data_IF_075819813386
#
_entry.id   IF_075819813386
#
_cell.length_a   1.000
_cell.length_b   1.000
_cell.length_c   1.000
_cell.angle_alpha   90.00
_cell.angle_beta   90.00
_cell.angle_gamma   90.00
#
_symmetry.space_group_name_H-M   'P 1'
#
loop_
_entity.id
_entity.type
_entity.pdbx_description
1 polymer ?
#
# COMPACT_ATOMS: atom_id res chain seq x y z
N UNK A 1 24.93 -27.75 50.76
CA UNK A 1 24.61 -27.74 52.04
C UNK A 1 24.15 -26.20 52.61
N UNK A 2 22.55 -25.56 52.36
CA UNK A 2 22.34 -24.40 52.87
C UNK A 2 22.81 -23.33 52.75
N UNK A 3 21.76 -22.63 51.84
CA UNK A 3 21.26 -21.18 52.01
C UNK A 3 21.70 -20.07 52.76
N UNK A 4 21.71 -18.95 52.56
CA UNK A 4 21.07 -17.66 53.50
C UNK A 4 20.60 -16.71 52.74
N UNK A 5 19.25 -16.33 52.48
CA UNK A 5 18.33 -15.30 51.80
C UNK A 5 18.51 -13.95 52.97
N UNK A 6 17.45 -13.23 52.73
CA UNK A 6 17.44 -12.15 53.28
C UNK A 6 18.02 -11.19 54.04
N UNK A 7 18.30 -9.96 53.69
CA UNK A 7 17.61 -8.61 53.79
C UNK A 7 18.15 -7.30 52.79
N UNK A 8 17.39 -6.71 52.36
CA UNK A 8 17.43 -5.57 51.78
C UNK A 8 15.69 -4.90 51.82
N UNK A 9 15.07 -5.23 52.67
CA UNK A 9 14.05 -4.21 52.99
C UNK A 9 13.88 -3.73 54.01
N UNK A 10 14.38 -2.52 54.49
CA UNK A 10 14.03 -0.94 55.34
C UNK A 10 14.92 -0.12 55.05
N UNK A 11 14.18 0.54 54.07
CA UNK A 11 14.27 2.18 54.49
C UNK A 11 13.10 2.73 54.25
N UNK A 12 12.51 3.28 55.13
CA UNK A 12 11.13 4.31 55.16
C UNK A 12 11.36 5.28 56.08
N UNK A 13 11.30 6.50 55.71
CA UNK A 13 10.79 7.38 56.18
C UNK A 13 10.84 9.03 55.43
N UNK A 14 10.22 9.11 54.83
CA UNK A 14 8.83 10.42 55.12
C UNK A 14 9.46 11.89 56.06
N UNK A 15 9.50 13.16 55.26
CA UNK A 15 9.03 13.79 55.57
C UNK A 15 8.26 15.04 54.33
N UNK A 16 7.24 15.19 54.32
CA UNK A 16 6.18 15.82 55.41
C UNK A 16 6.34 18.13 55.02
N UNK A 17 5.57 18.35 54.24
CA UNK A 17 4.94 19.76 54.44
C UNK A 17 5.62 20.77 54.96
N UNK A 18 5.74 22.03 53.99
CA UNK A 18 5.34 23.06 54.42
C UNK A 18 4.41 23.80 53.53
N UNK A 19 2.85 23.78 53.53
CA UNK A 19 2.61 25.12 54.29
C UNK A 19 1.99 26.06 53.11
N UNK A 20 0.80 26.71 53.61
CA UNK A 20 -0.49 26.36 53.42
C UNK A 20 -1.17 27.80 53.55
N UNK A 21 -2.40 27.62 52.75
CA UNK A 21 -3.52 28.52 52.88
C UNK A 21 -3.68 30.17 52.40
N UNK A 22 -3.73 30.53 50.95
CA UNK A 22 -4.44 31.43 50.71
C UNK A 22 -5.53 31.10 49.90
N UNK A 23 -7.24 30.31 50.37
CA UNK A 23 -7.92 31.23 50.92
C UNK A 23 -8.55 32.05 50.29
N UNK A 24 -9.53 31.59 49.46
CA UNK A 24 -10.79 31.78 49.35
C UNK A 24 -11.37 33.89 48.87
N UNK A 25 -11.48 33.59 47.36
CA UNK A 25 -12.03 34.34 46.52
C UNK A 25 -12.07 33.94 45.10
N UNK A 26 -12.93 33.54 44.52
CA UNK A 26 -12.79 33.49 43.03
C UNK A 26 -13.87 31.87 42.83
N UNK A 27 -14.98 31.76 43.99
CA UNK A 27 -16.13 31.41 43.72
C UNK A 27 -17.42 31.97 43.31
N UNK A 28 -17.81 32.52 42.38
CA UNK A 28 -18.83 32.74 42.07
C UNK A 28 -18.79 33.79 40.24
N UNK A 29 -17.69 32.92 39.49
CA UNK A 29 -18.28 33.45 37.50
C UNK A 29 -18.17 32.47 36.49
N UNK A 30 -18.35 31.75 37.01
CA UNK A 30 -18.68 30.89 35.59
C UNK A 30 -19.70 29.91 35.79
N UNK A 31 -21.03 30.33 35.81
CA UNK A 31 -22.36 30.15 34.98
C UNK A 31 -22.81 30.66 33.77
N UNK A 32 -22.31 30.20 33.10
CA UNK A 32 -22.78 30.86 31.95
C UNK A 32 -21.71 30.01 30.57
N UNK A 33 -21.57 29.67 29.36
CA UNK A 33 -22.90 28.91 29.00
C UNK A 33 -23.04 27.72 28.72
N UNK A 34 -23.18 26.50 29.12
CA UNK A 34 -23.47 25.17 28.76
C UNK A 34 -23.88 24.67 27.02
N UNK A 35 -23.52 25.34 26.23
CA UNK A 35 -23.29 24.81 25.02
C UNK A 35 -23.25 23.23 24.99
N UNK A 36 -24.47 22.57 24.15
CA UNK A 36 -23.96 20.86 24.54
C UNK A 36 -22.92 20.45 23.81
N UNK A 37 -22.34 20.10 24.26
CA UNK A 37 -20.54 19.26 23.85
C UNK A 37 -21.25 18.19 22.96
N UNK A 38 -21.48 18.48 22.06
CA UNK A 38 -22.28 17.46 20.79
C UNK A 38 -21.89 17.59 19.20
N UNK A 39 -20.78 18.46 19.28
CA UNK A 39 -20.49 18.67 17.62
C UNK A 39 -18.74 18.12 17.61
N UNK A 40 -18.68 17.20 17.69
CA UNK A 40 -17.24 17.05 17.25
C UNK A 40 -16.74 17.94 16.08
N UNK A 41 -15.61 18.78 15.96
CA UNK A 41 -14.86 19.45 14.82
C UNK A 41 -15.65 18.11 13.11
N UNK A 42 -16.07 19.22 12.64
CA UNK A 42 -17.08 18.48 11.11
C UNK A 42 -15.27 18.18 10.99
N UNK A 43 -14.80 16.69 10.83
CA UNK A 43 -13.85 16.68 9.94
C UNK A 43 -14.02 17.06 8.75
N UNK A 44 -13.79 18.34 7.77
CA UNK A 44 -13.73 18.53 6.17
C UNK A 44 -13.48 16.96 5.87
N UNK A 45 -13.83 16.35 5.19
CA UNK A 45 -14.05 14.84 4.59
C UNK A 45 -13.77 15.35 3.10
N UNK A 46 -12.34 16.51 2.91
CA UNK A 46 -11.76 16.50 1.98
C UNK A 46 -11.76 15.73 0.95
N UNK A 47 -12.93 15.86 -0.48
CA UNK A 47 -13.12 14.76 -1.20
C UNK A 47 -11.86 14.41 -1.84
N UNK A 48 -11.34 13.42 -1.62
CA UNK A 48 -10.08 12.53 -2.08
C UNK A 48 -10.14 12.35 -3.55
N UNK A 49 -9.15 12.68 -4.49
CA UNK A 49 -9.78 11.93 -6.15
C UNK A 49 -9.13 10.84 -5.84
N UNK A 50 -9.88 9.95 -6.41
CA UNK A 50 -9.36 8.23 -6.61
C UNK A 50 -9.10 8.48 -8.01
N UNK A 51 -7.83 8.31 -8.24
CA UNK A 51 -7.28 7.94 -10.16
C UNK A 51 -7.15 6.27 -9.82
N UNK A 52 -8.01 5.57 -10.39
CA UNK A 52 -7.84 3.92 -11.03
C UNK A 52 -7.48 3.08 -9.50
N UNK A 53 -8.36 3.71 -8.51
CA UNK A 53 -8.06 3.14 -7.08
C UNK A 53 -7.06 3.45 -6.21
N UNK A 54 -6.01 5.09 -6.67
CA UNK A 54 -5.15 5.61 -6.00
C UNK A 54 -5.79 6.99 -5.22
N UNK A 55 -5.04 7.06 -3.97
CA UNK A 55 -4.75 8.00 -3.72
C UNK A 55 -3.93 8.63 -3.42
N UNK A 56 -3.54 8.99 -4.59
CA UNK A 56 -2.14 9.82 -5.68
C UNK A 56 -2.19 10.70 -4.60
N UNK A 57 -3.06 11.68 -4.12
CA UNK A 57 -2.36 12.94 -3.57
C UNK A 57 -2.13 12.82 -2.30
N UNK A 58 -2.23 12.08 -1.72
CA UNK A 58 -1.36 11.42 -0.27
C UNK A 58 -0.36 10.66 -0.24
N UNK A 59 -0.52 9.74 -1.25
CA UNK A 59 0.99 8.95 -1.38
C UNK A 59 2.26 9.66 -1.83
N UNK A 60 1.54 11.16 -2.64
CA UNK A 60 2.77 11.90 -2.89
C UNK A 60 3.38 12.77 -2.18
N UNK A 61 2.57 12.62 -0.96
CA UNK A 61 3.02 13.44 0.11
C UNK A 61 4.70 12.98 0.79
N UNK A 62 4.66 11.67 0.56
CA UNK A 62 6.22 11.04 0.73
C UNK A 62 6.99 10.74 -0.04
N UNK A 63 6.61 11.04 -1.39
CA UNK A 63 7.53 11.40 -2.60
C UNK A 63 8.55 11.44 -2.20
N UNK A 64 9.70 11.22 -3.14
CA UNK A 64 11.29 11.18 -2.51
C UNK A 64 12.23 11.07 -3.88
N UNK A 65 13.25 11.80 -4.20
CA UNK A 65 14.62 11.50 -5.32
C UNK A 65 15.01 9.80 -4.90
N UNK A 66 15.03 9.83 -3.77
CA UNK A 66 15.76 7.86 -2.99
C UNK A 66 15.04 6.80 -3.08
N UNK A 67 15.38 5.78 -3.11
CA UNK A 67 14.79 4.45 -2.72
C UNK A 67 15.08 4.05 -1.57
N UNK A 68 16.47 4.59 -1.22
CA UNK A 68 17.43 4.50 0.25
C UNK A 68 16.50 5.12 1.76
N UNK A 69 15.35 6.29 1.26
CA UNK A 69 14.62 6.48 1.98
C UNK A 69 13.28 5.61 2.52
N UNK A 70 13.61 5.06 3.15
CA UNK A 70 13.32 3.62 4.14
C UNK A 70 11.61 4.08 3.85
N UNK A 71 11.88 4.81 4.93
CA UNK A 71 10.58 6.19 5.92
C UNK A 71 9.88 6.12 4.30
N UNK A 72 10.22 6.55 3.71
CA UNK A 72 9.22 7.55 2.89
C UNK A 72 8.53 6.41 1.76
N UNK A 73 9.84 5.54 1.36
CA UNK A 73 9.24 4.19 0.39
C UNK A 73 8.14 4.07 0.95
N UNK A 74 8.29 3.18 2.36
CA UNK A 74 7.20 2.57 3.24
C UNK A 74 6.16 3.32 3.13
N UNK A 75 5.64 4.36 3.04
CA UNK A 75 4.79 5.09 2.99
C UNK A 75 4.26 4.89 1.76
N UNK A 76 4.96 5.13 0.71
CA UNK A 76 4.62 4.90 -0.61
C UNK A 76 4.34 3.60 -0.81
N UNK A 77 4.03 2.88 -0.58
CA UNK A 77 4.01 1.30 -0.35
C UNK A 77 2.94 1.25 -0.23
N UNK A 78 3.09 1.51 1.25
CA UNK A 78 1.62 1.16 2.30
C UNK A 78 0.34 2.11 1.75
N UNK A 79 0.29 3.10 0.43
CA UNK A 79 -0.71 3.86 0.14
C UNK A 79 -1.21 2.75 -1.56
N UNK A 80 -0.43 1.75 -1.89
CA UNK A 80 -0.97 1.28 -3.25
C UNK A 80 -2.23 0.11 -2.79
N UNK A 81 -2.98 -0.19 -3.70
CA UNK A 81 -3.67 -1.17 -3.99
C UNK A 81 -3.18 -2.62 -3.77
N UNK A 82 -3.51 -3.75 -2.98
CA UNK A 82 -3.09 -5.17 -2.96
C UNK A 82 -3.08 -5.67 -4.67
N UNK A 83 -2.13 -5.98 -5.34
CA UNK A 83 -2.43 -6.32 -6.57
C UNK A 83 -3.16 -7.57 -6.84
N UNK A 84 -3.54 -8.31 -5.37
CA UNK A 84 -4.12 -9.93 -5.65
C UNK A 84 -4.97 -9.41 -3.83
N UNK A 85 -6.20 -8.98 -3.63
CA UNK A 85 -7.05 -8.87 -2.53
C UNK A 85 -7.27 -10.40 -1.56
N UNK A 86 -6.42 -11.27 -2.10
CA UNK A 86 -6.58 -12.27 -1.06
C UNK A 86 -4.92 -12.46 -0.52
N UNK A 87 -4.11 -11.47 -0.90
CA UNK A 87 -2.51 -11.06 -0.45
C UNK A 87 -2.29 -9.72 0.30
N UNK A 88 -1.30 -9.74 1.56
CA UNK A 88 -1.14 -8.18 1.93
C UNK A 88 0.18 -8.04 1.50
N UNK A 89 0.94 -6.88 1.22
CA UNK A 89 2.21 -6.51 1.12
C UNK A 89 2.72 -6.87 2.97
N UNK A 90 4.28 -7.24 3.06
CA UNK A 90 4.25 -7.74 4.41
C UNK A 90 5.17 -6.91 4.73
N UNK A 91 6.56 -7.48 3.78
CA UNK A 91 7.75 -6.78 4.12
C UNK A 91 7.97 -6.22 2.54
N UNK A 92 9.40 -5.51 2.25
CA UNK A 92 9.69 -4.83 1.32
C UNK A 92 11.60 -4.75 1.66
N UNK A 93 12.42 -5.21 0.40
CA UNK A 93 13.61 -5.04 0.56
C UNK A 93 14.46 -4.08 -0.18
N UNK A 94 15.47 -3.54 -0.11
CA UNK A 94 15.81 -2.46 -0.97
C UNK A 94 17.64 -2.38 -0.93
N UNK A 95 17.72 -2.58 -2.76
CA UNK A 95 18.57 -2.76 -3.52
C UNK A 95 19.39 -1.24 -3.47
N UNK A 96 20.07 -0.63 -2.64
CA UNK A 96 20.79 0.85 -2.77
C UNK A 96 22.10 0.93 -2.62
N UNK A 97 22.87 -0.30 -2.73
CA UNK A 97 24.44 -0.68 -2.63
C UNK A 97 25.03 -0.20 -3.98
N UNK A 98 24.51 -0.92 -4.68
CA UNK A 98 24.81 -0.28 -6.46
C UNK A 98 23.64 -0.27 -7.48
N UNK A 99 24.22 -0.03 -9.07
CA UNK A 99 22.74 0.02 -10.27
C UNK A 99 23.09 -1.19 -10.51
N UNK A 100 22.13 -1.47 -10.97
CA UNK A 100 20.25 -0.85 -10.87
C UNK A 100 19.92 -1.01 -9.36
N UNK A 101 19.61 0.45 -8.84
CA UNK A 101 18.74 0.61 -7.63
C UNK A 101 17.32 -0.62 -7.95
N UNK A 102 17.16 -0.70 -6.94
CA UNK A 102 15.96 -1.96 -6.84
C UNK A 102 14.88 -2.37 -5.57
N UNK A 103 13.50 -2.34 -6.04
CA UNK A 103 12.60 -2.32 -4.53
C UNK A 103 12.12 -3.59 -4.65
N UNK A 104 11.91 -4.70 -3.86
CA UNK A 104 11.32 -5.61 -3.80
C UNK A 104 9.85 -6.17 -3.00
N UNK A 105 9.01 -5.90 -3.11
CA UNK A 105 7.83 -6.22 -2.39
C UNK A 105 7.40 -7.45 -2.25
N UNK A 106 7.55 -7.83 -0.91
CA UNK A 106 6.99 -9.27 -0.35
C UNK A 106 5.58 -9.06 0.39
N UNK A 107 4.76 -10.16 -0.56
CA UNK A 107 3.30 -10.03 -0.45
C UNK A 107 2.96 -11.63 0.75
N UNK A 108 2.22 -12.00 0.93
CA UNK A 108 1.60 -12.91 1.94
C UNK A 108 0.51 -12.57 2.11
N UNK A 109 -0.57 -14.20 2.26
CA UNK A 109 -2.19 -14.29 2.60
C UNK A 109 -2.56 -13.90 3.45
N UNK A 110 -3.28 -13.27 3.34
CA UNK A 110 -4.51 -12.30 4.13
C UNK A 110 -5.20 -13.61 5.29
N UNK A 111 -5.70 -14.82 4.54
CA UNK A 111 -6.61 -15.67 5.18
C UNK A 111 -5.57 -15.72 6.42
N UNK A 112 -6.09 -16.12 7.67
CA UNK A 112 -5.49 -16.25 8.98
C UNK A 112 -5.40 -18.16 9.02
N UNK A 113 -5.93 -18.59 7.83
CA UNK A 113 -5.51 -20.22 7.74
C UNK A 113 -4.20 -20.44 7.15
N UNK A 114 -3.37 -19.49 6.57
CA UNK A 114 -2.26 -18.91 6.38
C UNK A 114 -1.51 -19.74 5.34
N UNK A 115 -2.59 -20.35 4.27
CA UNK A 115 -2.44 -20.56 3.18
C UNK A 115 -2.86 -19.65 1.72
N UNK A 116 -2.34 -19.38 1.06
CA UNK A 116 -3.08 -18.85 -0.13
C UNK A 116 -2.23 -19.24 -1.59
N UNK A 117 -2.86 -19.34 -2.73
CA UNK A 117 -2.63 -19.76 -4.03
C UNK A 117 -2.54 -19.10 -4.59
N UNK A 118 -0.80 -18.36 -5.08
CA UNK A 118 0.05 -17.73 -5.66
C UNK A 118 -0.57 -17.27 -6.94
N UNK A 119 -0.85 -16.51 -7.29
CA UNK A 119 -1.15 -15.71 -8.64
C UNK A 119 -0.62 -16.38 -9.77
N UNK A 120 -1.36 -16.43 -10.79
CA UNK A 120 -0.32 -17.28 -11.56
C UNK A 120 -0.71 -16.18 -12.89
N UNK A 121 0.75 -15.46 -12.83
CA UNK A 121 0.91 -13.95 -14.13
C UNK A 121 0.69 -14.30 -15.23
N UNK A 122 0.44 -15.75 -15.63
CA UNK A 122 -0.01 -16.08 -17.06
C UNK A 122 -1.64 -15.86 -17.39
N UNK A 123 -2.40 -16.27 -16.43
CA UNK A 123 -3.77 -16.54 -16.50
C UNK A 123 -4.66 -15.34 -15.87
N UNK A 124 -3.83 -14.71 -14.93
CA UNK A 124 -4.46 -13.41 -13.69
C UNK A 124 -4.31 -11.74 -14.36
N UNK A 125 -5.17 -11.61 -15.62
CA UNK A 125 -5.00 -10.04 -16.67
C UNK A 125 -5.09 -9.35 -15.39
N UNK A 126 -6.22 -8.97 -14.23
CA UNK A 126 -6.31 -7.82 -12.89
C UNK A 126 -5.14 -7.97 -12.49
N UNK A 127 -4.41 -9.07 -11.71
CA UNK A 127 -3.07 -9.02 -10.87
C UNK A 127 -2.42 -8.56 -11.95
N UNK A 128 -1.85 -8.74 -12.91
CA UNK A 128 -0.36 -8.47 -13.70
C UNK A 128 -1.10 -7.07 -14.12
N UNK A 129 -2.25 -6.31 -14.16
CA UNK A 129 -2.51 -5.10 -14.68
C UNK A 129 -2.22 -4.13 -13.18
N UNK A 130 -3.04 -4.73 -11.98
CA UNK A 130 -2.92 -3.91 -11.14
C UNK A 130 -0.99 -3.60 -10.39
N UNK A 131 -0.63 -5.02 -10.68
CA UNK A 131 1.05 -4.93 -10.43
C UNK A 131 1.77 -3.96 -11.10
N UNK A 132 1.17 -3.99 -12.55
CA UNK A 132 2.15 -3.20 -13.47
C UNK A 132 1.73 -1.41 -13.28
N UNK A 133 0.09 -1.31 -12.89
CA UNK A 133 -0.03 0.26 -11.87
C UNK A 133 0.35 0.27 -10.78
N UNK A 134 1.04 -0.15 -10.16
CA UNK A 134 1.58 -0.15 -8.80
C UNK A 134 3.42 0.19 -9.06
N UNK A 135 3.52 -0.48 -10.24
CA UNK A 135 4.90 -0.30 -10.56
C UNK A 135 5.05 1.12 -11.24
N UNK A 136 4.16 1.69 -12.24
CA UNK A 136 3.98 2.86 -12.14
C UNK A 136 4.03 4.27 -11.39
N UNK A 137 2.91 3.69 -10.80
CA UNK A 137 3.29 4.55 -9.27
C UNK A 137 4.61 4.68 -8.26
N UNK A 138 5.05 3.54 -8.25
CA UNK A 138 6.31 3.58 -7.63
C UNK A 138 7.70 4.01 -8.32
N UNK A 139 7.46 4.16 -10.04
CA UNK A 139 8.68 4.66 -10.72
C UNK A 139 8.35 6.47 -10.66
N UNK A 140 7.13 6.74 -10.34
CA UNK A 140 6.88 8.31 -10.68
C UNK A 140 7.11 8.53 -9.37
N UNK A 141 7.30 8.20 -8.20
CA UNK A 141 7.08 8.17 -6.62
C UNK A 141 8.35 8.54 -6.13
N UNK A 142 8.86 7.19 -6.45
CA UNK A 142 10.16 7.07 -6.53
C UNK A 142 12.17 7.37 -7.40
N UNK A 143 12.09 8.73 -7.12
CA UNK A 143 13.07 9.05 -8.72
C UNK A 143 13.99 8.07 -8.96
N UNK A 144 14.44 7.43 -8.34
CA UNK A 144 16.25 6.69 -8.66
C UNK A 144 15.80 5.03 -8.50
N UNK A 145 14.35 4.58 -8.14
CA UNK A 145 14.19 3.12 -8.17
C UNK A 145 14.07 2.90 -9.91
N UNK A 146 15.46 1.91 -9.95
CA UNK A 146 15.16 1.43 -11.71
C UNK A 146 14.78 0.46 -12.01
N UNK A 147 14.35 -0.77 -10.45
CA UNK A 147 13.98 -2.35 -10.59
C UNK A 147 13.03 -2.39 -9.79
N UNK A 148 11.93 -3.13 -9.83
CA UNK A 148 10.85 -3.23 -9.04
C UNK A 148 10.46 -4.81 -9.16
N UNK A 149 10.40 -5.85 -7.80
CA UNK A 149 9.78 -7.12 -8.02
C UNK A 149 8.85 -6.98 -7.03
N UNK A 150 7.93 -7.73 -7.55
CA UNK A 150 6.41 -8.12 -6.73
C UNK A 150 7.11 -10.24 -6.74
N UNK A 151 7.22 -9.70 -5.43
CA UNK A 151 7.43 -11.95 -4.32
C UNK A 151 6.28 -12.06 -3.84
N UNK A 152 5.73 -13.32 -4.05
CA UNK A 152 4.48 -14.17 -3.30
C UNK A 152 5.58 -15.20 -2.43
N UNK A 153 4.50 -15.81 -1.23
CA UNK A 153 4.69 -16.88 -1.13
C UNK A 153 3.34 -17.01 -0.39
N UNK A 154 3.27 -18.90 -0.85
CA UNK A 154 1.75 -19.31 -0.55
C UNK A 154 1.47 -19.31 1.46
N UNK A 155 2.37 -18.88 1.90
CA UNK A 155 2.10 -19.34 3.46
C UNK A 155 2.31 -18.32 4.28
N UNK A 156 2.12 -17.79 5.32
CA UNK A 156 2.35 -16.41 6.64
C UNK A 156 3.67 -16.98 7.01
N UNK A 157 4.77 -15.67 6.96
CA UNK A 157 5.48 -16.04 7.75
C UNK A 157 5.82 -16.03 9.27
N UNK A 158 6.77 -16.43 9.78
CA UNK A 158 6.58 -16.51 11.32
C UNK A 158 7.65 -15.35 12.48
N UNK A 159 7.53 -14.07 11.60
CA UNK A 159 7.89 -13.14 11.90
C UNK A 159 9.15 -12.25 11.36
N UNK A 160 10.13 -12.87 10.48
CA UNK A 160 11.14 -12.72 9.47
C UNK A 160 10.61 -12.73 8.21
N UNK A 161 12.06 -11.91 7.64
CA UNK A 161 11.72 -11.89 5.95
C UNK A 161 12.83 -13.00 6.01
N UNK A 162 12.43 -14.07 5.30
CA UNK A 162 13.05 -15.06 4.53
C UNK A 162 13.28 -15.43 2.69
N UNK A 163 14.00 -14.20 2.25
CA UNK A 163 13.76 -13.84 0.45
C UNK A 163 13.42 -15.15 -0.18
N UNK A 164 14.49 -16.29 0.55
CA UNK A 164 14.06 -17.53 -0.61
C UNK A 164 13.04 -18.36 -0.59
N UNK A 165 11.98 -17.78 0.89
CA UNK A 165 10.87 -18.63 0.52
C UNK A 165 9.51 -17.44 -0.44
N UNK A 166 10.44 -16.49 -0.98
CA UNK A 166 9.01 -16.01 -1.96
C UNK A 166 9.42 -16.10 -3.04
N UNK A 167 8.67 -16.52 -3.68
CA UNK A 167 8.46 -16.36 -5.54
C UNK A 167 8.48 -15.05 -6.58
N UNK A 168 9.32 -14.51 -7.08
CA UNK A 168 8.93 -13.47 -7.82
C UNK A 168 8.49 -13.84 -8.94
N UNK A 169 7.36 -13.41 -8.87
CA UNK A 169 6.19 -13.26 -9.94
C UNK A 169 6.07 -12.40 -11.17
N UNK A 170 6.79 -10.99 -10.64
CA UNK A 170 6.94 -10.22 -11.76
C UNK A 170 7.94 -9.15 -11.63
N UNK A 171 8.38 -8.72 -12.75
CA UNK A 171 9.53 -7.88 -12.73
C UNK A 171 9.35 -7.03 -13.64
N UNK A 172 9.63 -5.05 -12.87
CA UNK A 172 9.48 -4.06 -14.19
C UNK A 172 10.56 -3.37 -13.41
N UNK A 173 11.06 -2.71 -14.72
CA UNK A 173 12.43 -1.93 -14.94
C UNK A 173 12.02 -0.70 -15.88
N UNK A 174 12.06 0.26 -14.83
CA UNK A 174 11.81 1.76 -15.58
C UNK A 174 11.91 2.17 -16.37
N UNK A 175 12.57 1.63 -17.37
CA UNK A 175 13.15 1.48 -18.94
C UNK A 175 11.96 0.96 -19.26
N UNK A 176 11.01 0.18 -18.99
CA UNK A 176 10.22 -0.26 -20.04
C UNK A 176 8.98 0.60 -20.10
N UNK A 177 8.53 1.70 -18.94
CA UNK A 177 7.26 2.67 -19.30
C UNK A 177 8.35 4.07 -19.21
N UNK A 178 7.67 4.78 -20.96
CA UNK A 178 8.01 5.65 -20.82
C UNK A 178 7.25 7.22 -20.80
N UNK A 179 7.87 7.05 -18.87
CA UNK A 179 6.99 8.01 -17.96
C UNK A 179 8.15 8.86 -17.63
N UNK A 180 8.26 9.66 -18.52
CA UNK A 180 9.24 11.58 -17.88
C UNK A 180 8.26 12.38 -17.36
N UNK A 181 8.27 12.13 -15.75
CA UNK A 181 7.49 12.76 -14.67
C UNK A 181 8.52 13.79 -14.47
N UNK A 182 8.02 15.37 -14.22
CA UNK A 182 8.56 15.95 -13.87
C UNK A 182 8.21 16.21 -12.21
N UNK A 183 9.55 16.06 -11.33
CA UNK A 183 9.19 15.75 -9.85
C UNK A 183 9.07 17.27 -9.64
N UNK A 184 9.66 18.31 -10.13
CA UNK A 184 9.56 20.20 -9.55
C UNK A 184 8.10 20.21 -9.61
N UNK A 185 6.95 19.83 -9.89
CA UNK A 185 6.07 20.88 -9.39
C UNK A 185 4.46 19.23 -9.20
N UNK A 186 4.72 18.83 -7.79
CA UNK A 186 4.03 17.99 -6.96
C UNK A 186 2.73 17.50 -7.83
N UNK A 187 2.16 19.11 -8.06
CA UNK A 187 0.84 18.45 -8.15
C UNK A 187 0.33 18.55 -9.77
N UNK A 188 1.38 19.45 -10.44
CA UNK A 188 1.16 18.61 -12.38
C UNK A 188 1.76 17.32 -12.06
N UNK A 189 2.76 16.93 -11.14
CA UNK A 189 3.03 15.38 -11.45
C UNK A 189 1.66 14.92 -10.72
N UNK A 190 0.78 14.49 -9.71
CA UNK A 190 -0.39 14.20 -9.75
C UNK A 190 -1.04 13.70 -10.26
N UNK A 191 -1.67 15.17 -10.87
CA UNK A 191 -2.65 15.05 -11.90
C UNK A 191 -2.10 13.90 -13.75
N UNK A 192 -1.37 14.81 -13.91
CA UNK A 192 -0.53 13.57 -15.38
C UNK A 192 -0.27 12.35 -14.81
N UNK A 193 -0.11 11.87 -13.72
CA UNK A 193 -0.08 10.40 -13.21
C UNK A 193 -1.54 9.68 -13.35
N UNK A 194 -2.50 10.46 -12.86
CA UNK A 194 -3.67 9.99 -12.49
C UNK A 194 -4.36 9.30 -13.94
N UNK A 195 -4.16 10.51 -14.99
CA UNK A 195 -4.81 10.57 -16.31
C UNK A 195 -4.18 9.32 -16.89
N UNK A 196 -2.44 9.23 -16.78
CA UNK A 196 -1.84 8.30 -17.64
C UNK A 196 -2.72 6.87 -16.77
N UNK A 197 -2.81 6.69 -15.83
CA UNK A 197 -3.66 5.49 -15.27
C UNK A 197 -5.13 5.14 -15.75
N UNK A 198 -5.60 6.27 -15.84
CA UNK A 198 -6.88 6.22 -16.47
C UNK A 198 -7.15 5.62 -17.54
N UNK A 199 -5.64 6.22 -18.27
CA UNK A 199 -6.07 5.90 -19.82
C UNK A 199 -5.67 4.33 -20.00
N UNK A 200 -4.50 4.27 -19.01
CA UNK A 200 -4.16 2.45 -19.29
C UNK A 200 -5.31 1.80 -19.22
N UNK A 201 -5.83 1.72 -17.83
CA UNK A 201 -7.29 0.83 -18.11
C UNK A 201 -8.14 0.88 -19.02
N UNK A 202 -8.57 2.24 -19.48
CA UNK A 202 -9.46 2.52 -20.33
C UNK A 202 -9.30 1.48 -21.99
N UNK A 203 -7.95 1.80 -21.75
CA UNK A 203 -7.59 1.43 -23.58
C UNK A 203 -7.68 -0.26 -23.31
N UNK A 204 -6.98 -0.85 -21.60
CA UNK A 204 -7.04 -2.48 -21.69
C UNK A 204 -8.56 -2.90 -21.71
N UNK A 205 -9.54 -2.24 -21.12
CA UNK A 205 -10.87 -2.23 -21.50
C UNK A 205 -11.34 -2.52 -22.84
N UNK A 206 -11.34 -1.68 -23.28
CA UNK A 206 -11.30 -1.31 -24.96
C UNK A 206 -10.85 -2.82 -25.80
N UNK A 207 -9.96 -2.80 -25.37
CA UNK A 207 -9.17 -4.42 -26.32
C UNK A 207 -9.87 -5.68 -25.61
N UNK A 208 -10.38 -6.24 -24.15
CA UNK A 208 -10.96 -6.59 -23.74
C UNK A 208 -12.08 -7.38 -24.52
N UNK A 209 -12.59 -5.80 -24.52
CA UNK A 209 -13.79 -5.73 -25.43
C UNK A 209 -14.32 -6.15 -27.02
N UNK A 210 -13.08 -6.11 -27.65
CA UNK A 210 -12.83 -6.29 -29.25
C UNK A 210 -12.62 -7.74 -29.38
N UNK A 211 -11.88 -8.00 -28.32
CA UNK A 211 -11.70 -9.83 -28.33
C UNK A 211 -12.47 -10.88 -28.12
N UNK A 212 -13.54 -10.46 -27.38
CA UNK A 212 -14.52 -10.82 -27.03
C UNK A 212 -15.92 -10.73 -28.15
N UNK A 213 -15.97 -9.44 -28.58
CA UNK A 213 -16.74 -9.68 -29.53
C UNK A 213 -16.43 -10.07 -31.17
N UNK A 214 -15.49 -10.42 -31.16
CA UNK A 214 -14.59 -11.25 -32.19
C UNK A 214 -14.84 -12.70 -31.64
N UNK A 215 -14.94 -13.38 -30.68
CA UNK A 215 -15.21 -14.49 -30.78
C UNK A 215 -16.93 -15.01 -31.17
N UNK A 216 -17.25 -13.89 -30.35
CA UNK A 216 -18.64 -14.25 -30.87
C UNK A 216 -19.01 -13.78 -32.09
N UNK A 217 -18.91 -13.45 -32.88
CA UNK A 217 -18.82 -13.05 -34.30
C UNK A 217 -18.69 -14.22 -34.95
N UNK A 218 -17.12 -15.02 -34.54
CA UNK A 218 -17.12 -16.19 -35.24
C UNK A 218 -17.52 -17.51 -34.53
N UNK A 219 -18.51 -17.87 -33.59
CA UNK A 219 -19.44 -18.72 -33.09
C UNK A 219 -20.38 -19.00 -33.76
N UNK A 220 -21.20 -17.53 -34.15
CA UNK A 220 -22.37 -17.16 -35.09
C UNK A 220 -21.96 -17.71 -36.29
N UNK A 221 -20.89 -18.14 -36.82
CA UNK A 221 -20.54 -18.45 -38.37
C UNK A 221 -20.41 -20.32 -38.44
N UNK A 222 -20.67 -20.90 -37.53
CA UNK A 222 -21.05 -22.08 -38.19
C UNK A 222 -22.33 -22.74 -38.51
N UNK A 223 -22.43 -23.01 -39.62
CA UNK A 223 -24.03 -22.85 -40.28
C UNK A 223 -24.30 -24.40 -39.26
N UNK A 224 -25.29 -24.84 -38.83
CA UNK A 224 -25.71 -25.96 -38.05
C UNK A 224 -26.67 -26.51 -39.76
N UNK A 225 -25.37 -27.24 -39.92
CA UNK A 225 -25.60 -28.08 -41.42
C UNK A 225 -24.95 -29.33 -41.68
N UNK A 226 -24.79 -30.45 -41.24
CA UNK A 226 -24.27 -31.81 -41.71
C UNK A 226 -25.66 -32.70 -40.93
N UNK A 227 -26.21 -33.22 -41.24
CA UNK A 227 -27.45 -33.97 -40.77
C UNK A 227 -26.90 -35.59 -41.72
N UNK A 228 -25.71 -36.06 -41.38
CA UNK A 228 -25.35 -37.19 -41.94
C UNK A 228 -26.72 -38.03 -42.24
N UNK A 229 -27.07 -38.46 -42.84
CA UNK A 229 -28.94 -39.51 -43.25
C UNK A 229 -27.78 -40.66 -44.07
N UNK A 230 -27.54 -41.87 -43.02
CA UNK A 230 -27.28 -43.05 -43.62
C UNK A 230 -28.81 -43.90 -43.72
#
# INVERSE_FOLDING_TARGET
MMANKHNALKKILMIAAFGGAAALLWGALFVWAAEPLGKSPVQVEESTVLYAGYDLERIAEDMTPFVGDNSKVSRIVSGLPSPDPRFMQRYMAIASSEQPYGLTLFYEPLDSAGYGEVPDSLRDGEFVEQSRNNAIVLFAMIGNVDRLTFAYRSTVAPDELIPSDYEPLLEYNRSDFPIELNLADKQNHVEQLGQYLEQEQSDTAAVVSAIQGAEEAVELAVPDGAAIRE
#
